data_IF_977164916612
#
_entry.id   IF_977164916612
#
_cell.length_a   1.000
_cell.length_b   1.000
_cell.length_c   1.000
_cell.angle_alpha   90.00
_cell.angle_beta   90.00
_cell.angle_gamma   90.00
#
_symmetry.space_group_name_H-M   'P 1'
#
loop_
_entity.id
_entity.type
_entity.pdbx_description
1 polymer ?
#
# COMPACT_ATOMS: atom_id res chain seq x y z
N UNK A 1 9.31 23.19 -5.29
CA UNK A 1 9.37 22.94 -4.03
C UNK A 1 8.44 21.76 -4.08
N UNK A 2 8.97 20.64 -3.53
CA UNK A 2 7.90 19.21 -3.34
C UNK A 2 7.44 19.04 -1.87
N UNK A 3 5.82 19.78 -1.94
CA UNK A 3 5.19 19.34 -0.59
C UNK A 3 5.49 17.81 -0.08
N UNK A 4 6.48 17.79 1.30
CA UNK A 4 5.80 16.92 1.64
C UNK A 4 4.71 16.27 2.46
N UNK A 5 4.29 14.65 2.36
CA UNK A 5 3.32 14.03 2.29
C UNK A 5 2.87 14.06 3.77
N UNK A 6 2.26 15.26 4.55
CA UNK A 6 2.40 15.44 5.45
C UNK A 6 1.38 14.24 5.81
N UNK A 7 1.74 13.66 7.27
CA UNK A 7 1.17 12.14 7.69
C UNK A 7 -0.46 12.92 8.76
N UNK A 8 -0.70 13.84 8.08
CA UNK A 8 -2.49 14.62 8.72
C UNK A 8 -3.35 14.00 8.11
N UNK A 9 -3.94 13.80 8.71
CA UNK A 9 -5.27 12.52 8.05
C UNK A 9 -6.32 14.02 7.93
N UNK A 10 -6.18 14.45 6.58
CA UNK A 10 -6.76 15.43 5.87
C UNK A 10 -7.13 14.12 4.59
N UNK A 11 -7.94 14.62 4.00
CA UNK A 11 -8.70 13.64 2.78
C UNK A 11 -7.67 14.62 1.63
N UNK A 12 -6.59 13.68 1.40
CA UNK A 12 -5.72 13.81 -0.09
C UNK A 12 -5.68 13.12 -0.80
N UNK A 13 -7.07 12.21 -0.84
CA UNK A 13 -7.39 11.05 -1.66
C UNK A 13 -6.00 9.64 -1.48
N UNK A 14 -7.10 8.92 -2.10
CA UNK A 14 -6.22 7.21 -1.47
C UNK A 14 -5.42 6.90 -2.18
N UNK A 15 -4.77 6.40 -2.26
CA UNK A 15 -3.33 5.78 -2.52
C UNK A 15 -3.11 6.07 -3.91
N UNK A 16 -4.29 5.45 -4.69
CA UNK A 16 -4.56 5.35 -6.29
C UNK A 16 -4.75 6.47 -6.66
N UNK A 17 -4.73 8.01 -6.14
CA UNK A 17 -4.75 9.18 -6.46
C UNK A 17 -3.14 9.73 -6.60
N UNK A 18 -2.21 9.31 -6.00
CA UNK A 18 -0.96 9.35 -5.85
C UNK A 18 0.17 8.64 -6.99
N UNK A 19 -0.86 7.61 -7.05
CA UNK A 19 0.12 6.89 -8.68
C UNK A 19 0.04 7.27 -9.68
N UNK A 20 0.59 7.18 -10.62
CA UNK A 20 0.90 7.36 -12.17
C UNK A 20 0.11 6.53 -12.87
N UNK A 21 -1.10 6.54 -13.74
CA UNK A 21 -1.46 5.46 -14.61
C UNK A 21 -0.89 4.23 -15.15
N UNK A 22 0.05 4.62 -15.69
CA UNK A 22 1.26 3.64 -15.82
C UNK A 22 1.76 2.72 -14.75
N UNK A 23 1.72 3.15 -13.73
CA UNK A 23 2.33 2.60 -12.11
C UNK A 23 3.07 0.92 -12.31
N UNK A 24 3.78 0.79 -11.64
CA UNK A 24 4.32 -0.85 -11.82
C UNK A 24 4.47 -0.65 -10.38
N UNK A 25 3.88 -2.02 -9.70
CA UNK A 25 3.60 -2.10 -8.13
C UNK A 25 4.43 -3.61 -8.54
N UNK A 26 5.11 -3.75 -7.15
CA UNK A 26 5.76 -5.36 -7.13
C UNK A 26 5.60 -5.98 -5.77
N UNK A 27 4.94 -6.86 -5.61
CA UNK A 27 4.95 -7.38 -4.04
C UNK A 27 6.08 -7.90 -4.15
N UNK A 28 6.80 -7.64 -3.01
CA UNK A 28 8.32 -8.21 -3.00
C UNK A 28 8.12 -9.38 -1.85
N UNK A 29 8.96 -10.29 -1.78
CA UNK A 29 9.15 -11.82 -0.84
C UNK A 29 9.05 -13.35 -1.57
N UNK A 30 9.93 -13.97 -1.49
CA UNK A 30 9.76 -14.63 -1.87
C UNK A 30 8.72 -16.35 -2.06
N UNK A 31 7.60 -16.17 -0.73
CA UNK A 31 7.36 -17.19 -0.10
C UNK A 31 5.77 -16.65 -0.32
N UNK A 32 5.67 -15.27 -0.55
CA UNK A 32 4.10 -15.10 -0.35
C UNK A 32 3.12 -15.34 -2.07
N UNK A 33 1.91 -15.98 -1.38
CA UNK A 33 1.30 -16.15 -2.56
C UNK A 33 0.79 -15.39 -3.40
N UNK A 34 0.66 -13.64 -3.37
CA UNK A 34 0.54 -12.85 -3.99
C UNK A 34 1.88 -12.24 -4.57
N UNK A 35 2.55 -12.79 -4.54
CA UNK A 35 4.11 -12.70 -5.37
C UNK A 35 3.88 -12.07 -6.83
N UNK A 36 3.93 -10.71 -7.37
CA UNK A 36 2.92 -10.11 -8.68
C UNK A 36 3.78 -8.91 -9.02
N UNK A 37 3.87 -8.99 -9.86
CA UNK A 37 4.26 -7.33 -10.71
C UNK A 37 2.63 -7.13 -10.95
N UNK A 38 2.81 -5.84 -10.84
CA UNK A 38 0.94 -5.42 -11.58
C UNK A 38 1.42 -3.71 -12.08
N UNK A 39 0.82 -4.21 -12.87
CA UNK A 39 1.38 -2.91 -13.95
C UNK A 39 -0.07 -2.05 -14.55
N UNK A 40 0.17 -0.51 -14.41
CA UNK A 40 -1.20 0.24 -14.46
C UNK A 40 -2.27 -0.22 -13.17
N UNK A 41 -3.01 1.13 -13.38
CA UNK A 41 -4.05 1.63 -12.08
C UNK A 41 -5.13 0.21 -11.75
N UNK A 42 -5.46 -0.60 -12.88
CA UNK A 42 -6.66 -1.24 -13.16
C UNK A 42 -5.79 -2.89 -12.17
N UNK A 43 -4.84 -3.28 -12.60
CA UNK A 43 -4.28 -4.37 -12.31
C UNK A 43 -3.96 -3.99 -10.65
N UNK A 44 -3.55 -2.88 -10.22
CA UNK A 44 -3.39 -2.26 -9.20
C UNK A 44 -4.50 -2.12 -7.72
N UNK A 45 -6.03 -1.94 -8.66
CA UNK A 45 -6.84 -1.98 -7.90
C UNK A 45 -7.55 -3.53 -7.81
N UNK A 46 -8.09 -4.24 -9.16
CA UNK A 46 -8.32 -5.24 -9.69
C UNK A 46 -7.42 -6.05 -8.76
N UNK A 47 -6.10 -6.70 -8.56
CA UNK A 47 -5.56 -8.05 -8.65
C UNK A 47 -5.03 -7.68 -7.62
N UNK A 48 -4.03 -6.45 -6.72
CA UNK A 48 -3.35 -6.43 -5.64
C UNK A 48 -4.76 -6.19 -4.35
N UNK A 49 -5.70 -4.91 -4.55
CA UNK A 49 -6.29 -4.28 -3.87
C UNK A 49 -7.49 -5.99 -3.86
N UNK A 50 -7.98 -6.26 -4.84
CA UNK A 50 -9.28 -7.53 -5.03
C UNK A 50 -8.63 -8.27 -3.72
N UNK A 51 -7.45 -8.73 -3.49
CA UNK A 51 -7.37 -9.31 -2.94
C UNK A 51 -7.77 -9.53 -1.26
N UNK A 52 -7.45 -8.31 -1.15
CA UNK A 52 -7.88 -7.88 0.37
C UNK A 52 -9.72 -7.16 0.37
N UNK A 53 -10.38 -7.88 -0.32
CA UNK A 53 -12.26 -8.15 -0.51
C UNK A 53 -12.86 -7.96 0.64
N UNK A 54 -12.22 -8.39 1.88
CA UNK A 54 -12.32 -8.45 2.96
C UNK A 54 -12.66 -7.66 4.59
N UNK A 55 -11.39 -6.62 3.50
CA UNK A 55 -11.22 -5.81 4.08
C UNK A 55 -12.80 -4.44 4.21
N UNK A 56 -12.88 -3.70 5.22
CA UNK A 56 -13.75 -2.49 5.55
C UNK A 56 -12.84 -1.23 4.92
N UNK A 57 -12.95 -0.84 3.74
CA UNK A 57 -11.69 0.02 2.84
C UNK A 57 -12.56 1.79 3.72
N UNK A 58 -13.42 1.67 3.89
CA UNK A 58 -13.97 3.13 4.44
C UNK A 58 -13.54 3.55 5.96
N UNK A 59 -13.18 2.18 6.36
CA UNK A 59 -12.90 1.87 7.90
C UNK A 59 -11.01 2.12 8.25
N UNK A 60 -10.46 1.93 7.14
CA UNK A 60 -8.99 1.64 7.47
C UNK A 60 -8.15 3.25 6.98
N UNK A 61 -7.16 3.10 7.92
CA UNK A 61 -6.08 4.06 8.09
C UNK A 61 -4.89 3.86 7.92
N UNK A 62 -4.01 4.65 6.93
CA UNK A 62 -3.16 4.72 7.17
C UNK A 62 -2.10 5.17 7.39
N UNK A 63 -0.99 5.24 8.22
CA UNK A 63 -0.31 5.76 8.67
C UNK A 63 1.36 6.02 8.13
N UNK A 64 1.68 7.17 8.46
CA UNK A 64 3.47 6.94 7.50
C UNK A 64 4.13 7.22 9.34
N UNK A 65 4.83 5.82 9.16
CA UNK A 65 6.32 6.09 10.54
C UNK A 65 7.32 6.30 10.14
N UNK A 66 7.60 6.41 9.04
CA UNK A 66 8.92 6.64 8.46
C UNK A 66 9.11 6.99 7.33
N UNK A 67 10.07 7.81 6.69
CA UNK A 67 10.23 7.98 5.05
C UNK A 67 12.31 8.30 5.41
N UNK A 68 12.18 7.85 4.08
CA UNK A 68 13.60 7.86 3.98
C UNK A 68 14.33 8.19 2.72
N UNK A 69 14.69 9.00 2.28
CA UNK A 69 15.16 9.46 1.45
C UNK A 69 13.72 10.12 0.56
N UNK A 70 13.72 10.53 -1.35
CA UNK A 70 12.59 11.68 -1.76
C UNK A 70 13.43 13.24 -1.86
N UNK A 71 14.45 13.10 -1.14
CA UNK A 71 14.78 15.04 -1.47
C UNK A 71 15.93 14.70 -2.71
N UNK A 72 16.84 14.03 -2.49
CA UNK A 72 17.84 14.17 -3.77
C UNK A 72 17.89 13.07 -4.55
N UNK A 73 17.17 12.29 -4.56
CA UNK A 73 17.17 10.71 -5.33
C UNK A 73 15.08 11.18 -5.71
N UNK A 74 14.92 10.33 -6.95
CA UNK A 74 13.52 10.10 -6.94
C UNK A 74 13.14 8.93 -6.28
N UNK A 75 13.80 8.00 -5.62
CA UNK A 75 13.68 7.23 -4.97
C UNK A 75 13.20 7.69 -2.82
N UNK A 76 12.44 6.68 -2.44
CA UNK A 76 11.99 7.03 -1.17
C UNK A 76 11.75 4.93 -0.61
N UNK A 77 12.17 5.14 0.74
CA UNK A 77 11.96 3.85 1.22
C UNK A 77 10.66 4.91 2.14
N UNK A 78 9.56 3.96 2.54
CA UNK A 78 8.38 4.00 3.33
C UNK A 78 7.74 3.67 4.43
N UNK A 79 8.12 3.68 5.51
CA UNK A 79 6.94 2.65 6.31
C UNK A 79 5.76 3.24 6.88
N UNK A 80 4.64 1.97 6.50
CA UNK A 80 3.57 2.59 6.71
C UNK A 80 2.93 1.36 7.85
N UNK A 81 2.22 1.91 8.57
CA UNK A 81 0.91 1.20 9.34
C UNK A 81 -0.66 1.61 9.17
N UNK A 82 -1.19 0.41 8.64
CA UNK A 82 -2.22 -0.10 8.54
C UNK A 82 -3.46 -0.33 9.27
N UNK A 83 -4.10 0.82 9.70
CA UNK A 83 -5.57 -0.02 10.55
C UNK A 83 -6.76 0.44 10.16
N UNK A 84 -7.45 -0.78 11.07
CA UNK A 84 -8.82 -0.61 9.97
C UNK A 84 -9.47 -1.50 10.62
N UNK A 85 -10.86 -2.07 10.31
CA UNK A 85 -11.62 -3.59 10.42
C UNK A 85 -11.55 -4.24 8.95
N UNK A 86 -12.22 -5.86 8.91
CA UNK A 86 -12.72 -6.08 8.11
C UNK A 86 -14.23 -5.70 7.74
N UNK A 87 -15.08 -6.38 6.81
CA UNK A 87 -16.46 -5.93 6.51
C UNK A 87 -17.26 -6.93 7.87
N UNK A 88 -16.40 -8.05 8.57
CA UNK A 88 -16.93 -8.22 9.66
C UNK A 88 -17.11 -7.76 11.09
N UNK A 89 -16.11 -6.68 10.99
CA UNK A 89 -16.05 -5.63 12.26
C UNK A 89 -14.86 -6.29 13.00
N UNK A 90 -14.19 -7.19 12.88
CA UNK A 90 -12.83 -7.52 13.15
C UNK A 90 -11.65 -6.35 12.67
N UNK A 91 -11.17 -6.25 13.66
CA UNK A 91 -9.86 -5.54 13.84
C UNK A 91 -8.52 -6.39 12.57
N UNK A 92 -7.96 -5.02 12.15
CA UNK A 92 -7.06 -5.29 11.23
C UNK A 92 -5.86 -4.37 11.33
N UNK A 93 -4.33 -4.61 11.73
CA UNK A 93 -3.43 -3.84 11.74
C UNK A 93 -2.41 -4.62 11.18
N UNK A 94 -1.58 -3.82 9.86
CA UNK A 94 -0.71 -4.35 9.08
C UNK A 94 0.28 -3.37 9.13
N UNK A 95 1.82 -3.60 9.01
CA UNK A 95 3.08 -2.98 8.60
C UNK A 95 3.39 -3.24 7.24
N UNK A 96 3.97 -2.42 6.45
CA UNK A 96 4.86 -3.00 5.20
C UNK A 96 5.56 -1.68 5.16
N UNK A 97 6.13 -1.79 4.50
CA UNK A 97 7.38 -1.08 3.71
C UNK A 97 7.33 -0.97 2.43
N UNK A 98 6.93 0.35 2.10
CA UNK A 98 6.70 0.62 -0.07
C UNK A 98 8.70 1.21 -0.01
N UNK A 99 8.66 0.39 -1.24
CA UNK A 99 10.11 1.52 -1.72
C UNK A 99 9.61 2.66 -3.25
N UNK A 100 9.33 3.06 -3.03
CA UNK A 100 8.55 4.21 -4.20
C UNK A 100 10.10 5.21 -4.86
N UNK A 101 9.63 5.31 -6.45
CA UNK A 101 10.04 5.77 -7.19
C UNK A 101 8.69 7.52 -7.70
N UNK A 102 9.26 8.34 -7.43
CA UNK A 102 8.86 9.60 -7.92
C UNK A 102 9.18 9.96 -8.86
N UNK A 103 8.17 9.78 -10.18
CA UNK A 103 8.49 10.89 -11.49
C UNK A 103 8.48 12.39 -11.12
N UNK A 104 8.55 13.05 -12.03
CA UNK A 104 9.03 14.77 -12.23
C UNK A 104 7.57 15.54 -12.05
N UNK A 105 6.67 14.74 -11.87
CA UNK A 105 4.80 15.13 -11.65
C UNK A 105 4.31 14.76 -10.01
N UNK A 106 5.74 14.84 -9.54
CA UNK A 106 5.28 13.90 -7.86
C UNK A 106 4.18 12.77 -7.88
N UNK A 107 4.01 11.84 -9.01
CA UNK A 107 3.56 11.10 -8.58
C UNK A 107 4.43 9.61 -8.52
N UNK A 108 3.94 8.63 -7.95
CA UNK A 108 4.89 7.48 -7.64
C UNK A 108 4.33 6.61 -9.14
N UNK A 109 5.09 5.97 -10.12
CA UNK A 109 5.86 5.33 -11.02
C UNK A 109 5.90 3.50 -10.73
N UNK A 110 6.56 3.89 -9.64
CA UNK A 110 7.32 2.58 -9.26
C UNK A 110 7.08 1.97 -8.22
N UNK A 111 6.64 1.46 -7.56
CA UNK A 111 6.82 0.42 -5.70
C UNK A 111 6.79 -0.70 -5.50
N UNK A 112 8.14 -1.17 -4.76
CA UNK A 112 8.27 -2.44 -4.44
C UNK A 112 7.30 -2.64 -3.12
N UNK A 113 6.56 -3.23 -3.13
CA UNK A 113 5.86 -3.66 -1.79
C UNK A 113 6.40 -4.65 -0.97
N UNK A 114 6.82 -4.48 0.50
CA UNK A 114 7.60 -5.57 1.43
C UNK A 114 5.80 -5.34 2.26
N UNK A 115 5.37 -6.44 2.00
CA UNK A 115 4.14 -6.93 3.45
C UNK A 115 5.01 -7.88 3.95
N UNK A 116 3.80 -7.41 5.79
CA UNK A 116 3.91 -8.50 6.68
C UNK A 116 3.30 -10.09 6.13
N UNK A 117 4.29 -10.60 5.00
CA UNK A 117 3.21 -12.07 4.19
C UNK A 117 2.38 -12.39 5.71
N UNK A 118 3.03 -13.29 6.80
CA UNK A 118 2.76 -13.76 7.66
C UNK A 118 1.79 -13.43 8.52
N UNK A 119 1.38 -12.24 8.79
CA UNK A 119 0.22 -11.40 9.33
C UNK A 119 -0.49 -11.15 8.17
N UNK A 120 -0.38 -11.44 6.93
CA UNK A 120 -1.92 -11.29 6.01
C UNK A 120 -2.02 -12.59 5.88
N UNK A 121 -1.34 -13.80 5.74
CA UNK A 121 -1.72 -15.33 5.47
C UNK A 121 -2.95 -15.51 6.93
N UNK A 122 -2.36 -14.56 7.92
CA UNK A 122 -3.38 -15.39 9.43
C UNK A 122 -4.70 -14.09 9.04
N UNK A 123 -4.53 -12.97 8.41
CA UNK A 123 -5.88 -12.29 8.34
C UNK A 123 -6.49 -13.10 6.81
N UNK A 124 -6.14 -13.54 6.51
CA UNK A 124 -7.08 -13.99 4.96
C UNK A 124 -7.40 -15.46 5.29
N UNK A 125 -7.27 -16.34 6.32
CA UNK A 125 -7.52 -17.01 6.55
C UNK A 125 -8.80 -17.12 8.17
N UNK A 126 -8.50 -15.89 8.57
CA UNK A 126 -9.35 -15.46 9.97
C UNK A 126 -10.68 -14.62 9.36
N UNK A 127 -10.51 -13.85 7.99
CA UNK A 127 -11.14 -13.03 7.52
C UNK A 127 -12.06 -13.75 6.60
N UNK A 128 -11.64 -14.31 5.96
CA UNK A 128 -12.67 -14.98 4.58
C UNK A 128 -13.37 -16.66 5.11
N UNK A 129 -12.72 -17.16 5.92
CA UNK A 129 -13.44 -18.44 6.37
C UNK A 129 -14.27 -18.53 7.64
N UNK A 130 -15.66 -18.02 7.94
CA UNK A 130 -16.24 -17.40 8.85
C UNK A 130 -17.74 -16.44 8.38
#
# INVERSE_FOLDING_TARGET
MFQKIEADGGDHGGFMDHLDPNVKVEVMGHDHESKNTHHNHKAVADDFFGQFEWADWDSMKTQVQQVIGGDSSPWASVELVLSGKSKKGKLFNHECCLIVHFHDNEKIDNAHAYLDSKHLDDHHSHHRNN
#
